data_IF_127460303904
#
_entry.id   IF_127460303904
#
_cell.length_a   1.000
_cell.length_b   1.000
_cell.length_c   1.000
_cell.angle_alpha   90.00
_cell.angle_beta   90.00
_cell.angle_gamma   90.00
#
_symmetry.space_group_name_H-M   'P 1'
#
loop_
_entity.id
_entity.type
_entity.pdbx_description
1 polymer ?
#
# COMPACT_ATOMS: atom_id res chain seq x y z
N UNK A 1 -66.20 0.13 -2.13
CA UNK A 1 -64.79 -0.61 -1.80
C UNK A 1 -63.96 -0.18 -2.45
N UNK A 2 -63.63 0.65 -2.79
CA UNK A 2 -62.83 1.24 -2.84
C UNK A 2 -61.27 1.92 -3.03
N UNK A 3 -62.09 2.61 -1.45
CA UNK A 3 -60.94 3.23 -0.45
C UNK A 3 -59.84 2.38 0.07
N UNK A 4 -59.90 0.93 0.37
CA UNK A 4 -59.07 0.74 1.00
C UNK A 4 -57.79 -0.36 0.41
N UNK A 5 -57.87 -0.07 -1.28
CA UNK A 5 -56.73 -0.65 -2.07
C UNK A 5 -55.58 0.57 -1.98
N UNK A 6 -56.35 1.72 -2.16
CA UNK A 6 -55.28 2.51 -2.27
C UNK A 6 -54.34 2.85 -1.27
N UNK A 7 -55.25 3.24 0.14
CA UNK A 7 -53.86 3.00 0.92
C UNK A 7 -53.55 2.35 1.53
N UNK A 8 -54.08 0.53 1.19
CA UNK A 8 -52.38 -0.73 1.12
C UNK A 8 -51.32 -0.41 0.15
N UNK A 9 -51.82 0.32 -1.06
CA UNK A 9 -50.57 0.62 -1.65
C UNK A 9 -50.06 2.04 -1.94
N UNK A 10 -50.57 2.61 -1.11
CA UNK A 10 -49.28 4.18 -0.54
C UNK A 10 -48.53 3.57 0.74
N UNK A 11 -49.55 2.88 1.49
CA UNK A 11 -48.34 2.20 2.76
C UNK A 11 -47.16 1.12 2.36
N UNK A 12 -47.73 0.31 1.23
CA UNK A 12 -47.10 -0.40 0.44
C UNK A 12 -45.49 0.34 -0.43
N UNK A 13 -45.96 1.46 -1.01
CA UNK A 13 -45.16 1.88 -1.89
C UNK A 13 -44.29 3.14 -1.00
N UNK A 14 -44.76 3.45 0.35
CA UNK A 14 -43.66 3.86 1.34
C UNK A 14 -42.50 2.92 2.20
N UNK A 15 -43.43 1.73 2.33
CA UNK A 15 -42.06 1.30 2.83
C UNK A 15 -41.13 0.36 2.16
N UNK A 16 -41.68 0.03 0.54
CA UNK A 16 -40.81 -0.20 -0.30
C UNK A 16 -39.81 0.97 -0.28
N UNK A 17 -40.16 2.43 -0.54
CA UNK A 17 -39.41 3.64 -0.50
C UNK A 17 -38.20 3.99 0.39
N UNK A 18 -38.68 3.29 2.07
CA UNK A 18 -37.97 3.22 2.97
C UNK A 18 -36.75 2.39 3.38
N UNK A 19 -36.90 1.16 2.43
CA UNK A 19 -36.11 0.12 2.13
C UNK A 19 -35.38 0.61 0.89
N UNK A 20 -35.16 1.15 0.10
CA UNK A 20 -34.69 1.44 -0.63
C UNK A 20 -33.84 2.97 -0.58
N UNK A 21 -34.46 3.37 0.47
CA UNK A 21 -33.54 4.84 1.02
C UNK A 21 -32.65 4.39 2.61
N UNK A 22 -33.15 2.79 2.65
CA UNK A 22 -31.77 2.39 4.07
C UNK A 22 -30.73 2.02 3.32
N UNK A 23 -31.42 1.22 2.23
CA UNK A 23 -29.56 0.98 1.45
C UNK A 23 -29.21 2.14 0.87
N UNK A 24 -29.45 2.93 0.27
CA UNK A 24 -28.75 4.56 -0.20
C UNK A 24 -28.05 4.89 0.78
N UNK A 25 -27.78 5.31 1.95
CA UNK A 25 -27.00 5.90 2.96
C UNK A 25 -26.41 5.40 3.94
N UNK A 26 -26.49 3.98 3.97
CA UNK A 26 -24.91 3.02 4.45
C UNK A 26 -23.33 3.59 4.07
N UNK A 27 -23.50 4.74 3.19
CA UNK A 27 -22.08 5.24 2.84
C UNK A 27 -21.93 6.48 4.44
N UNK A 28 -21.67 5.76 5.24
CA UNK A 28 -20.92 5.89 6.50
C UNK A 28 -19.64 6.23 5.73
N UNK A 29 -19.17 7.17 5.71
CA UNK A 29 -17.68 8.16 5.26
C UNK A 29 -16.91 7.25 6.43
N UNK A 30 -16.16 5.75 6.23
CA UNK A 30 -16.10 5.08 7.52
C UNK A 30 -14.71 5.82 7.78
N UNK A 31 -14.42 6.74 8.55
CA UNK A 31 -13.39 7.37 9.16
C UNK A 31 -11.93 6.20 9.04
N UNK A 32 -10.96 6.77 8.09
CA UNK A 32 -10.28 5.75 7.94
C UNK A 32 -9.17 5.88 9.01
N UNK A 33 -9.03 4.51 9.83
CA UNK A 33 -8.21 4.76 10.87
C UNK A 33 -6.85 4.74 10.39
N UNK A 34 -5.49 5.54 10.52
CA UNK A 34 -4.05 5.42 10.25
C UNK A 34 -3.58 4.84 11.26
N UNK A 35 -2.24 4.04 11.11
CA UNK A 35 -1.50 3.52 11.56
C UNK A 35 -0.15 4.45 11.16
N UNK A 36 0.92 4.76 11.96
CA UNK A 36 1.82 5.59 10.95
C UNK A 36 3.37 4.62 12.08
N UNK A 37 4.25 4.86 11.17
CA UNK A 37 5.75 4.38 11.99
C UNK A 37 7.19 4.74 10.60
N UNK A 38 7.72 5.27 11.63
CA UNK A 38 8.84 6.13 10.89
C UNK A 38 10.34 5.09 11.44
N UNK A 39 10.61 4.45 10.33
CA UNK A 39 12.26 3.85 10.81
C UNK A 39 13.17 4.31 9.95
N UNK A 40 14.67 4.30 10.77
CA UNK A 40 15.54 5.06 10.24
C UNK A 40 16.97 4.22 10.67
N UNK A 41 17.56 4.23 9.77
CA UNK A 41 19.15 3.46 9.37
C UNK A 41 20.25 3.78 8.87
N UNK A 42 21.02 2.92 8.38
CA UNK A 42 22.45 2.93 7.52
C UNK A 42 22.24 2.78 6.60
N UNK A 43 22.63 3.32 4.96
CA UNK A 43 22.85 2.57 3.66
C UNK A 43 23.76 2.90 2.89
N UNK A 44 23.87 1.86 2.07
CA UNK A 44 24.88 1.90 0.68
C UNK A 44 24.26 2.73 -0.27
N UNK A 45 24.64 3.91 -0.72
CA UNK A 45 24.23 4.49 -1.97
C UNK A 45 24.75 4.47 -3.09
N UNK A 46 23.91 4.72 -4.16
CA UNK A 46 25.00 4.69 -5.44
C UNK A 46 25.21 6.52 -5.47
N UNK A 47 26.41 6.79 -6.09
CA UNK A 47 26.82 7.93 -6.18
C UNK A 47 26.10 8.73 -7.55
N UNK A 48 25.40 10.15 -7.29
CA UNK A 48 24.89 11.07 -8.13
C UNK A 48 25.60 10.74 -9.16
N UNK A 49 24.45 10.77 -10.69
CA UNK A 49 25.02 10.28 -12.14
C UNK A 49 25.24 9.10 -12.25
N UNK A 50 25.19 8.08 -11.58
CA UNK A 50 25.00 6.67 -11.79
C UNK A 50 24.45 6.27 -12.19
N UNK A 51 24.14 5.21 -13.31
CA UNK A 51 23.44 4.80 -14.48
C UNK A 51 22.76 3.44 -13.57
N UNK A 52 21.40 3.77 -12.87
CA UNK A 52 20.52 2.65 -12.38
C UNK A 52 20.71 2.91 -10.91
N UNK A 53 20.97 3.74 -9.91
CA UNK A 53 21.79 3.74 -8.98
C UNK A 53 21.00 3.18 -7.82
N UNK A 54 21.68 1.90 -7.43
CA UNK A 54 21.33 0.70 -6.43
C UNK A 54 21.51 1.63 -5.17
N UNK A 55 20.17 1.94 -4.08
CA UNK A 55 20.14 2.04 -2.90
C UNK A 55 20.03 1.03 -1.70
N UNK A 56 20.82 1.17 -1.16
CA UNK A 56 20.82 -0.67 -0.21
C UNK A 56 20.72 -0.43 1.41
N UNK A 57 19.52 -0.16 1.89
CA UNK A 57 19.68 -0.41 3.49
C UNK A 57 20.71 -1.48 4.05
N UNK A 58 21.45 -1.34 5.45
CA UNK A 58 22.30 -1.93 5.76
C UNK A 58 22.45 -2.42 7.24
N UNK A 59 21.58 -1.24 7.82
CA UNK A 59 21.34 -1.46 9.14
C UNK A 59 19.47 -0.73 9.67
N UNK A 60 18.89 -1.36 10.79
CA UNK A 60 17.83 -0.63 11.38
C UNK A 60 18.59 0.34 12.55
N UNK A 61 18.33 1.56 12.72
CA UNK A 61 18.94 2.30 13.72
C UNK A 61 18.16 2.43 14.84
N UNK A 62 17.03 2.85 14.24
CA UNK A 62 15.66 3.91 15.11
C UNK A 62 14.27 3.76 14.26
N UNK A 63 13.27 3.60 15.18
CA UNK A 63 12.08 3.40 15.16
C UNK A 63 11.06 4.81 16.08
N UNK A 64 10.51 5.40 15.43
CA UNK A 64 10.13 6.91 15.81
C UNK A 64 8.40 6.75 15.18
N UNK A 65 7.77 7.83 15.77
CA UNK A 65 6.39 8.00 15.16
C UNK A 65 5.53 6.66 15.05
N UNK A 66 5.36 5.80 15.35
CA UNK A 66 4.53 4.25 15.57
C UNK A 66 3.43 4.72 16.45
N UNK A 67 2.02 5.03 15.72
CA UNK A 67 1.16 5.18 16.11
C UNK A 67 -0.26 3.44 15.94
N UNK A 68 -0.93 3.86 16.79
CA UNK A 68 -2.27 2.37 16.66
C UNK A 68 -1.68 1.33 16.42
N UNK A 69 -1.71 0.43 15.39
CA UNK A 69 -0.91 -1.48 15.71
C UNK A 69 0.62 -0.97 15.55
N UNK A 70 1.45 -0.05 15.14
CA UNK A 70 2.72 0.39 15.36
C UNK A 70 3.36 0.76 16.85
N UNK A 71 2.15 1.00 17.75
CA UNK A 71 2.62 1.53 19.34
C UNK A 71 3.70 0.68 19.52
N UNK A 72 4.31 1.38 20.24
CA UNK A 72 5.81 0.36 21.35
C UNK A 72 6.78 -0.24 19.90
N UNK A 73 6.44 -0.40 18.70
CA UNK A 73 7.40 -0.90 18.27
C UNK A 73 8.62 -0.63 18.34
N UNK A 74 10.25 -0.91 18.38
CA UNK A 74 11.47 -0.82 18.52
C UNK A 74 11.89 -0.66 17.54
N UNK A 75 13.57 -0.56 17.17
CA UNK A 75 14.37 -1.27 16.11
C UNK A 75 14.32 -2.39 15.66
N UNK A 76 14.53 -3.29 17.44
CA UNK A 76 14.28 -4.63 17.57
C UNK A 76 13.54 -5.43 16.59
N UNK A 77 12.11 -5.21 16.48
CA UNK A 77 10.94 -5.47 15.85
C UNK A 77 11.16 -5.36 14.55
N UNK A 78 12.06 -4.88 13.75
CA UNK A 78 11.87 -4.61 12.30
C UNK A 78 12.66 -5.12 11.72
N UNK A 79 12.62 -5.89 10.36
CA UNK A 79 13.68 -6.53 9.94
C UNK A 79 14.11 -5.62 8.91
N UNK A 80 15.33 -6.02 8.21
CA UNK A 80 16.48 -4.94 7.50
C UNK A 80 15.08 -4.60 6.01
N UNK A 81 14.74 -3.68 5.87
CA UNK A 81 14.00 -3.11 4.08
C UNK A 81 14.80 -3.65 3.09
N UNK A 82 14.12 -3.83 2.43
CA UNK A 82 14.71 -4.25 1.11
C UNK A 82 15.24 -3.38 0.15
N UNK A 83 16.50 -3.21 -0.98
CA UNK A 83 17.13 -2.85 -1.94
C UNK A 83 16.14 -1.93 -2.40
N UNK A 84 16.09 -1.15 -3.22
CA UNK A 84 15.59 -0.35 -4.70
C UNK A 84 16.96 -0.45 -5.58
N UNK A 85 16.34 -0.37 -7.05
CA UNK A 85 17.55 -0.24 -8.30
C UNK A 85 16.58 1.03 -8.98
N UNK A 86 17.06 1.92 -8.81
CA UNK A 86 16.29 2.78 -10.13
C UNK A 86 16.77 2.76 -11.71
N UNK A 87 15.71 3.14 -12.37
CA UNK A 87 16.11 3.49 -13.92
C UNK A 87 15.87 4.70 -14.25
N UNK A 88 17.20 4.77 -14.63
CA UNK A 88 17.64 6.08 -15.17
C UNK A 88 18.85 6.71 -14.31
N UNK A 89 19.31 7.62 -14.80
CA UNK A 89 20.75 8.22 -14.49
C UNK A 89 20.46 9.66 -14.10
N UNK A 90 20.38 10.46 -12.70
CA UNK A 90 20.56 11.33 -11.97
C UNK A 90 21.05 12.22 -13.10
N UNK A 91 20.92 13.95 -13.27
CA UNK A 91 21.48 14.71 -14.07
C UNK A 91 21.15 15.91 -13.70
N UNK A 92 21.84 17.20 -13.30
CA UNK A 92 21.07 18.58 -12.88
C UNK A 92 21.45 18.17 -11.57
N UNK A 93 20.43 19.40 -10.65
CA UNK A 93 20.34 19.29 -9.14
C UNK A 93 19.02 18.54 -9.09
N UNK A 94 18.39 18.34 -9.71
CA UNK A 94 16.76 17.47 -9.48
C UNK A 94 16.67 16.28 -10.51
N UNK A 95 15.73 15.52 -10.43
CA UNK A 95 16.00 14.38 -11.58
C UNK A 95 14.86 13.36 -11.04
N UNK A 96 14.05 12.94 -11.96
CA UNK A 96 12.99 12.21 -11.92
C UNK A 96 13.08 10.49 -12.60
N UNK A 97 13.08 9.52 -12.11
CA UNK A 97 13.32 8.77 -12.40
C UNK A 97 12.06 7.56 -12.93
N UNK A 98 12.34 6.97 -13.57
CA UNK A 98 11.15 5.92 -14.12
C UNK A 98 11.02 5.20 -12.66
N UNK A 99 9.56 4.53 -12.58
CA UNK A 99 9.13 3.86 -11.32
C UNK A 99 10.10 2.47 -11.39
N UNK A 100 10.79 2.19 -9.99
CA UNK A 100 11.72 1.13 -9.71
C UNK A 100 10.87 -0.16 -9.83
N UNK A 101 10.99 -1.25 -10.39
CA UNK A 101 10.57 -2.66 -9.82
C UNK A 101 10.21 -2.59 -8.39
N UNK A 102 8.98 -3.20 -8.12
CA UNK A 102 8.81 -3.59 -6.61
C UNK A 102 9.95 -4.07 -5.79
N UNK A 103 10.54 -4.39 -4.84
CA UNK A 103 11.24 -4.94 -4.13
C UNK A 103 10.37 -6.53 -4.11
N UNK A 104 11.70 -7.31 -3.68
CA UNK A 104 10.99 -8.90 -3.63
C UNK A 104 9.99 -9.15 -2.71
N UNK A 105 8.77 -9.91 -2.36
CA UNK A 105 7.91 -9.79 -1.49
C UNK A 105 8.69 -9.83 -0.25
N UNK A 106 7.89 -9.00 1.03
CA UNK A 106 8.69 -9.38 2.34
C UNK A 106 9.44 -8.11 2.65
N UNK A 107 9.31 -6.91 1.93
CA UNK A 107 9.66 -5.54 2.26
C UNK A 107 10.40 -5.37 3.49
N UNK A 108 9.71 -5.11 4.34
CA UNK A 108 10.06 -5.10 5.26
C UNK A 108 9.04 -6.00 6.32
N UNK A 109 9.44 -6.33 7.49
CA UNK A 109 8.22 -7.29 8.61
C UNK A 109 8.17 -6.04 9.63
N UNK A 110 7.71 -6.28 10.26
CA UNK A 110 7.24 -5.75 11.71
C UNK A 110 6.80 -6.58 12.47
N UNK A 111 7.07 -6.75 13.71
CA UNK A 111 7.03 -7.58 14.79
C UNK A 111 5.68 -6.59 15.82
N UNK A 112 4.45 -6.27 16.15
CA UNK A 112 3.35 -6.03 16.85
C UNK A 112 2.91 -6.65 17.85
N UNK A 113 2.58 -6.17 18.61
CA UNK A 113 2.13 -6.52 20.11
C UNK A 113 0.76 -7.97 18.97
N UNK A 114 -0.37 -7.80 18.77
CA UNK A 114 -0.84 -8.78 17.80
C UNK A 114 -0.30 -9.75 17.10
N UNK A 115 1.10 -9.69 16.64
CA UNK A 115 1.59 -10.45 16.06
C UNK A 115 2.35 -9.65 14.52
N UNK A 116 3.00 -10.54 13.99
CA UNK A 116 3.66 -10.13 12.65
C UNK A 116 3.42 -9.40 11.62
N UNK A 117 3.09 -8.13 11.04
CA UNK A 117 3.00 -7.53 9.93
C UNK A 117 3.76 -7.55 9.00
N UNK A 118 3.79 -8.22 7.66
CA UNK A 118 4.67 -7.74 6.38
C UNK A 118 4.11 -6.54 5.41
N UNK A 119 5.39 -5.73 5.16
CA UNK A 119 4.94 -4.37 4.50
C UNK A 119 5.27 -5.08 3.08
N UNK A 120 4.69 -4.96 2.13
CA UNK A 120 4.84 -5.12 0.68
C UNK A 120 4.32 -3.93 -0.42
N UNK A 121 5.63 -3.31 -0.81
CA UNK A 121 5.67 -2.27 -1.24
C UNK A 121 5.59 -2.27 -2.81
N UNK A 122 4.84 -1.35 -3.81
CA UNK A 122 4.86 -1.07 -5.09
C UNK A 122 5.26 0.90 -5.34
N UNK A 123 6.61 0.76 -5.94
CA UNK A 123 6.79 1.86 -5.83
C UNK A 123 6.08 2.76 -7.40
N UNK A 124 5.44 4.07 -7.42
CA UNK A 124 4.93 4.52 -8.29
C UNK A 124 5.72 5.71 -8.63
N UNK A 125 6.91 6.33 -7.53
CA UNK A 125 7.59 7.34 -8.18
C UNK A 125 8.84 7.47 -7.74
N UNK A 126 9.97 8.08 -7.79
CA UNK A 126 10.97 7.99 -7.56
C UNK A 126 11.61 9.01 -8.02
N UNK A 127 12.01 9.77 -7.28
CA UNK A 127 13.18 11.25 -7.35
C UNK A 127 14.29 11.70 -6.64
N UNK A 128 15.11 12.43 -7.71
CA UNK A 128 16.68 12.39 -6.88
C UNK A 128 16.75 13.69 -6.53
N UNK A 129 18.06 14.22 -5.94
CA UNK A 129 18.02 15.67 -5.68
C UNK A 129 19.81 15.77 -5.59
N UNK A 130 20.79 16.23 -6.13
CA UNK A 130 22.00 16.58 -5.44
C UNK A 130 22.45 18.08 -6.05
N UNK A 131 22.68 18.31 -4.19
CA UNK A 131 22.86 19.63 -4.12
C UNK A 131 24.05 20.08 -3.56
N UNK A 132 24.72 21.21 -4.01
CA UNK A 132 25.81 21.61 -3.37
C UNK A 132 26.15 22.02 -2.07
N UNK A 133 26.41 21.73 -1.30
CA UNK A 133 26.23 21.86 0.26
C UNK A 133 27.68 22.70 1.06
N UNK A 134 28.53 23.81 0.13
CA UNK A 134 29.71 23.96 0.57
C UNK A 134 31.22 22.97 0.46
N UNK A 135 32.37 23.48 0.60
CA UNK A 135 33.63 22.57 0.63
C UNK A 135 33.76 21.48 0.08
N UNK A 136 33.18 21.67 -1.97
CA UNK A 136 33.15 20.39 -2.14
C UNK A 136 32.11 19.48 -1.94
N UNK A 137 31.67 19.76 -0.91
CA UNK A 137 30.44 18.35 -0.56
C UNK A 137 29.19 18.60 -0.88
N UNK A 138 28.56 17.40 -1.73
CA UNK A 138 27.40 17.11 -1.35
C UNK A 138 26.29 16.51 -0.93
N UNK A 139 24.93 16.83 -1.01
CA UNK A 139 23.83 16.58 -0.40
C UNK A 139 23.11 15.53 -1.44
N UNK A 140 22.88 14.15 -1.54
CA UNK A 140 21.62 13.89 -2.59
C UNK A 140 20.95 13.05 -2.00
N UNK A 141 19.87 13.43 -1.89
CA UNK A 141 18.63 12.70 -1.80
C UNK A 141 17.71 11.73 -2.80
N UNK A 142 17.54 10.34 -2.21
CA UNK A 142 16.92 9.74 -3.40
C UNK A 142 15.66 9.41 -2.34
N UNK A 143 14.31 9.96 -3.33
CA UNK A 143 12.90 9.40 -2.55
C UNK A 143 11.95 8.69 -3.37
N UNK A 144 11.48 7.30 -2.65
CA UNK A 144 11.05 6.27 -3.53
C UNK A 144 9.91 6.38 -2.65
N UNK A 145 8.30 6.56 -3.54
CA UNK A 145 7.35 6.75 -2.96
C UNK A 145 6.12 5.56 -3.47
N UNK A 146 5.18 5.27 -3.09
CA UNK A 146 3.87 4.65 -3.80
C UNK A 146 3.08 4.05 -2.68
N UNK A 147 2.35 2.95 -2.99
CA UNK A 147 1.04 2.44 -2.23
C UNK A 147 1.99 1.12 -1.32
N UNK A 148 1.43 0.38 0.00
CA UNK A 148 2.05 -0.44 0.15
C UNK A 148 0.87 -1.49 0.67
N UNK A 149 0.82 -2.92 0.66
CA UNK A 149 0.01 -3.62 1.06
C UNK A 149 0.79 -4.41 2.47
N UNK A 150 -0.44 -4.19 3.76
CA UNK A 150 0.55 -4.91 4.86
C UNK A 150 -0.39 -5.91 4.83
N UNK A 151 -0.05 -7.20 5.00
CA UNK A 151 0.00 -9.01 5.11
C UNK A 151 -0.03 -8.68 7.06
N UNK A 152 -1.15 -8.79 6.98
CA UNK A 152 -1.92 -9.53 8.49
C UNK A 152 -1.40 -10.56 9.27
N UNK A 153 -1.48 -10.59 10.33
CA UNK A 153 -1.32 -12.63 10.73
C UNK A 153 -2.60 -12.74 10.95
N UNK A 154 -3.61 -12.29 11.58
CA UNK A 154 -5.18 -12.73 11.30
C UNK A 154 -6.28 -12.18 10.74
N UNK A 155 -5.79 -10.97 10.11
CA UNK A 155 -7.28 -10.49 9.83
C UNK A 155 -6.65 -10.09 7.78
N UNK A 156 -7.59 -9.48 6.91
CA UNK A 156 -7.42 -9.54 5.61
C UNK A 156 -6.46 -8.23 5.42
N UNK A 157 -5.49 -8.88 4.13
CA UNK A 157 -4.40 -7.27 3.93
C UNK A 157 -5.45 -6.39 3.41
N UNK A 158 -4.31 -5.45 4.29
CA UNK A 158 -4.73 -3.70 4.45
C UNK A 158 -4.28 -2.78 3.60
N UNK A 159 -4.89 -2.23 2.96
CA UNK A 159 -3.90 -1.06 2.09
C UNK A 159 -2.75 0.06 2.86
N UNK A 160 -2.16 0.77 2.44
CA UNK A 160 -1.43 1.91 2.38
C UNK A 160 -0.68 2.51 2.07
N UNK A 161 0.38 3.18 2.01
CA UNK A 161 1.67 3.33 1.21
C UNK A 161 3.14 4.01 2.05
N UNK A 162 4.05 4.23 1.63
CA UNK A 162 5.15 4.23 1.99
C UNK A 162 5.93 5.29 1.36
N UNK A 163 6.90 6.03 1.69
CA UNK A 163 7.97 6.88 1.46
C UNK A 163 9.10 6.65 2.01
N UNK A 164 10.49 6.29 1.43
CA UNK A 164 11.66 6.37 1.55
C UNK A 164 12.48 7.30 0.87
N UNK A 165 13.05 8.04 1.91
CA UNK A 165 14.42 8.46 1.49
C UNK A 165 15.67 8.39 2.00
N UNK A 166 16.62 8.08 0.90
CA UNK A 166 18.35 7.79 0.98
C UNK A 166 18.99 9.46 1.16
N UNK A 167 19.37 9.17 2.05
CA UNK A 167 20.56 10.82 2.31
C UNK A 167 21.99 10.21 1.84
N UNK A 168 22.84 10.74 1.47
CA UNK A 168 23.93 10.21 0.86
C UNK A 168 24.76 12.17 1.21
N UNK A 169 25.38 12.16 2.05
CA UNK A 169 26.42 13.57 2.52
C UNK A 169 27.90 13.17 2.26
N UNK A 170 28.55 13.80 0.91
CA UNK A 170 30.43 13.09 1.18
C UNK A 170 30.36 14.16 0.17
N UNK A 171 31.92 13.95 -0.44
CA UNK A 171 32.11 13.95 -1.64
C UNK A 171 31.64 13.22 -2.48
N UNK A 172 32.23 14.26 -3.92
CA UNK A 172 31.91 12.99 -5.15
C UNK A 172 32.23 11.60 -5.33
N UNK A 173 31.48 10.88 -5.10
CA UNK A 173 31.81 9.11 -4.98
C UNK A 173 31.71 8.68 -3.75
N UNK A 174 31.19 9.21 -2.97
CA UNK A 174 30.93 8.81 -1.54
C UNK A 174 29.76 7.91 -1.57
N UNK A 175 29.39 7.05 -0.73
CA UNK A 175 28.68 5.86 -0.82
C UNK A 175 28.18 5.69 0.39
N UNK A 176 28.42 6.24 1.83
CA UNK A 176 27.66 5.48 3.04
C UNK A 176 26.74 6.57 3.30
N UNK A 177 25.68 6.16 3.47
CA UNK A 177 24.49 7.41 4.38
C UNK A 177 23.33 6.87 5.17
N UNK A 178 22.12 7.32 4.92
CA UNK A 178 21.05 6.97 6.02
C UNK A 178 19.99 6.65 5.14
N UNK A 179 19.06 6.11 5.89
CA UNK A 179 17.55 6.21 5.07
C UNK A 179 16.80 6.50 6.25
N UNK A 180 15.03 7.48 5.87
CA UNK A 180 14.27 7.79 6.93
C UNK A 180 13.14 6.84 5.98
N UNK A 181 12.33 5.82 6.77
CA UNK A 181 11.21 4.67 5.88
C UNK A 181 10.25 5.32 6.69
N UNK A 182 8.97 6.32 6.06
CA UNK A 182 7.95 6.44 6.98
C UNK A 182 6.65 5.07 5.80
N UNK A 183 6.01 4.29 6.69
CA UNK A 183 5.22 3.68 6.62
C UNK A 183 3.54 4.32 7.30
N UNK A 184 2.84 4.19 6.04
CA UNK A 184 1.29 4.50 6.59
C UNK A 184 0.45 3.69 6.35
N UNK A 185 -0.14 3.12 7.22
CA UNK A 185 -0.93 1.44 7.07
C UNK A 185 -2.76 1.89 7.62
N UNK A 186 -3.14 1.68 6.70
CA UNK A 186 -5.08 1.80 7.12
C UNK A 186 -5.87 1.03 7.37
N UNK A 187 -6.97 1.03 7.95
CA UNK A 187 -7.85 -0.13 7.88
C UNK A 187 -8.90 -0.45 6.79
N UNK A 188 -8.48 0.35 5.45
CA UNK A 188 -9.17 -0.28 4.62
C UNK A 188 -8.60 -1.54 3.80
N UNK A 189 -9.43 -3.16 4.03
CA UNK A 189 -8.89 -4.00 3.05
C UNK A 189 -8.66 -3.69 1.89
N UNK A 190 -7.57 -4.88 1.66
CA UNK A 190 -7.86 -5.08 -0.18
C UNK A 190 -8.93 -5.65 -0.70
N UNK A 191 -9.24 -4.60 -1.74
CA UNK A 191 -10.75 -5.68 -1.79
C UNK A 191 -10.52 -7.33 -2.78
N UNK A 192 -10.85 -7.96 -1.70
CA UNK A 192 -10.74 -9.30 -2.80
C UNK A 192 -12.03 -9.46 -4.11
N UNK A 193 -11.35 -9.40 -5.00
CA UNK A 193 -12.35 -9.57 -6.61
C UNK A 193 -13.39 -11.28 -5.99
N UNK A 194 -14.55 -10.69 -5.70
CA UNK A 194 -15.56 -11.49 -5.24
C UNK A 194 -15.69 -11.81 -6.93
N UNK A 195 -15.89 -12.73 -7.57
CA UNK A 195 -16.46 -13.28 -8.69
C UNK A 195 -17.83 -13.05 -8.67
N UNK A 196 -17.99 -11.70 -9.53
CA UNK A 196 -19.41 -11.53 -9.93
C UNK A 196 -20.54 -12.81 -9.64
N UNK A 197 -21.76 -12.30 -9.66
CA UNK A 197 -22.81 -13.63 -9.31
C UNK A 197 -23.43 -13.97 -10.70
N UNK A 198 -23.08 -13.50 -11.72
CA UNK A 198 -22.95 -14.02 -13.63
C UNK A 198 -21.98 -14.70 -13.74
N UNK A 199 -21.05 -14.62 -12.76
CA UNK A 199 -19.73 -15.87 -13.34
C UNK A 199 -21.12 -17.26 -12.37
N UNK A 200 -21.09 -17.18 -11.27
CA UNK A 200 -21.64 -18.18 -10.60
C UNK A 200 -22.86 -18.73 -11.08
N UNK A 201 -23.89 -17.77 -11.71
CA UNK A 201 -25.19 -18.30 -12.34
C UNK A 201 -24.49 -19.01 -14.05
N UNK A 202 -23.61 -18.56 -14.76
CA UNK A 202 -23.28 -19.14 -15.54
C UNK A 202 -22.54 -20.29 -15.66
N UNK A 203 -22.26 -21.04 -14.55
CA UNK A 203 -22.01 -22.46 -14.56
C UNK A 203 -23.17 -23.31 -14.22
N UNK A 204 -23.93 -22.49 -13.34
CA UNK A 204 -25.10 -23.28 -13.03
C UNK A 204 -25.95 -23.11 -14.26
N UNK A 205 -25.92 -22.39 -15.31
CA UNK A 205 -26.70 -22.76 -16.43
C UNK A 205 -26.40 -23.51 -17.15
N UNK A 206 -25.07 -24.24 -17.27
CA UNK A 206 -24.38 -24.97 -18.05
C UNK A 206 -24.68 -26.43 -17.54
N UNK A 207 -25.07 -26.47 -16.43
CA UNK A 207 -25.74 -27.75 -15.59
C UNK A 207 -26.77 -28.10 -15.78
N UNK A 208 -27.36 -26.94 -16.33
CA UNK A 208 -29.30 -26.98 -16.20
C UNK A 208 -29.23 -27.11 -17.29
N UNK A 209 -28.70 -27.12 -18.47
CA UNK A 209 -29.25 -27.60 -19.74
C UNK A 209 -29.31 -28.82 -20.00
N UNK A 210 -27.95 -29.83 -19.71
CA UNK A 210 -27.70 -30.90 -19.76
C UNK A 210 -28.52 -32.17 -19.19
N UNK A 211 -29.82 -31.93 -18.16
CA UNK A 211 -30.49 -32.98 -17.66
C UNK A 211 -31.78 -33.27 -17.77
N UNK A 212 -32.31 -33.04 -19.04
CA UNK A 212 -33.92 -31.97 -19.58
C UNK A 212 -33.61 -32.40 -21.21
N UNK A 213 -33.28 -33.42 -21.79
CA UNK A 213 -33.11 -34.12 -23.25
C UNK A 213 -33.20 -35.80 -23.13
N UNK A 214 -33.71 -36.50 -22.36
CA UNK A 214 -34.13 -37.82 -22.79
C UNK A 214 -35.34 -38.65 -22.03
N UNK A 215 -36.34 -38.54 -22.82
CA UNK A 215 -37.61 -39.47 -22.89
C UNK A 215 -38.01 -39.06 -24.07
N UNK A 216 -38.26 -40.24 -24.96
CA UNK A 216 -38.78 -40.23 -25.78
C UNK A 216 -38.90 -42.42 -26.21
N UNK A 217 -39.50 -43.03 -25.40
CA UNK A 217 -40.55 -43.79 -25.83
C UNK A 217 -39.73 -44.54 -26.85
#
# INVERSE_FOLDING_TARGET
MIANISRQLTTGALAIAGSVAAFSFAGAAQAVTLSTLTITGDATISPWGTLNPVLTPTSVTGVTGGTGQFTGVTAANVTLPGPFTLNGTGSGGAFIFSPPPAPAPGFTTITTGPGLVTANVTPTSAIGTNVSIGAGLFQTVYTVSGPATFTEPSVLNVLGGFTIAFQLVGLPGAVTGTYTLDLTKTDVPVPVAVPEPSAILGILAVAGAGAFARRKS
#
